data_IF_628697792910
#
_entry.id   IF_628697792910
#
_cell.length_a   1.000
_cell.length_b   1.000
_cell.length_c   1.000
_cell.angle_alpha   90.00
_cell.angle_beta   90.00
_cell.angle_gamma   90.00
#
_symmetry.space_group_name_H-M   'P 1'
#
loop_
_entity.id
_entity.type
_entity.pdbx_description
1 polymer ?
#
# COMPACT_ATOMS: atom_id res chain seq x y z
N UNK A 1 -4.50 -5.60 -20.80
CA UNK A 1 -5.05 -6.67 -20.39
C UNK A 1 -4.57 -8.29 -20.94
N UNK A 2 -4.22 -8.76 -20.06
CA UNK A 2 -4.73 -10.22 -20.08
C UNK A 2 -5.68 -10.42 -19.77
N UNK A 3 -6.82 -10.61 -20.46
CA UNK A 3 -7.90 -10.65 -20.29
C UNK A 3 -8.18 -11.92 -18.94
N UNK A 4 -8.99 -11.57 -18.01
CA UNK A 4 -9.17 -12.66 -16.87
C UNK A 4 -8.96 -14.25 -17.67
N UNK A 5 -7.96 -14.98 -17.53
CA UNK A 5 -7.21 -15.92 -18.14
C UNK A 5 -9.27 -16.92 -18.50
N UNK A 6 -9.40 -16.59 -19.77
CA UNK A 6 -10.96 -17.00 -20.48
C UNK A 6 -11.02 -17.81 -20.07
N UNK A 7 -12.03 -18.78 -18.67
CA UNK A 7 -12.44 -19.48 -18.04
C UNK A 7 -12.87 -20.01 -19.80
N UNK A 8 -12.34 -21.31 -20.31
CA UNK A 8 -13.12 -21.61 -21.61
C UNK A 8 -14.37 -22.50 -20.90
N UNK A 9 -15.19 -22.34 -22.05
CA UNK A 9 -15.98 -23.62 -21.65
C UNK A 9 -15.81 -24.84 -21.10
N UNK A 10 -14.65 -25.60 -22.02
CA UNK A 10 -14.50 -26.91 -21.05
C UNK A 10 -13.88 -26.91 -19.83
N UNK A 11 -13.25 -25.50 -19.76
CA UNK A 11 -13.13 -25.35 -17.87
C UNK A 11 -14.26 -25.63 -16.84
N UNK A 12 -15.48 -24.56 -17.63
CA UNK A 12 -16.91 -24.54 -16.93
C UNK A 12 -17.43 -26.19 -16.77
N UNK A 13 -17.50 -26.76 -17.77
CA UNK A 13 -18.24 -28.29 -18.27
C UNK A 13 -17.18 -28.97 -17.10
N UNK A 14 -15.75 -28.99 -17.17
CA UNK A 14 -15.25 -29.96 -16.24
C UNK A 14 -15.56 -29.60 -14.62
N UNK A 15 -15.60 -28.07 -14.36
CA UNK A 15 -15.87 -27.81 -13.22
C UNK A 15 -16.97 -28.11 -12.63
N UNK A 16 -18.09 -28.57 -13.55
CA UNK A 16 -19.02 -28.56 -12.84
C UNK A 16 -20.00 -30.29 -13.39
N UNK A 17 -18.39 -30.90 -13.66
CA UNK A 17 -18.64 -32.33 -14.52
C UNK A 17 -19.80 -32.73 -15.53
N UNK A 18 -19.89 -31.82 -16.51
CA UNK A 18 -20.55 -31.33 -17.46
C UNK A 18 -20.17 -32.42 -18.79
N UNK A 19 -20.60 -33.32 -19.46
CA UNK A 19 -20.90 -33.70 -20.85
C UNK A 19 -20.32 -31.88 -21.79
N UNK A 20 -19.28 -32.02 -22.20
CA UNK A 20 -18.97 -30.55 -22.60
C UNK A 20 -19.65 -30.26 -23.98
N UNK A 21 -20.10 -31.57 -24.74
CA UNK A 21 -20.75 -31.70 -26.01
C UNK A 21 -22.30 -31.03 -25.79
N UNK A 22 -23.05 -31.67 -24.77
CA UNK A 22 -24.04 -31.11 -23.96
C UNK A 22 -24.56 -30.12 -23.68
N UNK A 23 -23.27 -29.46 -22.78
CA UNK A 23 -23.18 -28.12 -22.38
C UNK A 23 -23.21 -27.09 -23.21
N UNK A 24 -21.98 -27.40 -24.51
CA UNK A 24 -22.11 -26.47 -25.54
C UNK A 24 -23.72 -25.88 -26.51
N UNK A 25 -24.01 -27.21 -26.11
CA UNK A 25 -25.54 -27.29 -27.51
C UNK A 25 -26.26 -27.00 -26.59
N UNK A 26 -26.66 -26.84 -25.00
CA UNK A 26 -27.16 -25.82 -24.45
C UNK A 26 -27.12 -24.14 -23.97
N UNK A 27 -26.30 -23.83 -24.59
CA UNK A 27 -25.55 -22.55 -24.35
C UNK A 27 -26.01 -22.08 -25.80
N UNK A 28 -25.84 -22.83 -27.18
CA UNK A 28 -26.43 -22.10 -28.15
C UNK A 28 -27.79 -21.84 -28.17
N UNK A 29 -28.82 -22.76 -27.77
CA UNK A 29 -30.07 -22.42 -27.36
C UNK A 29 -30.33 -20.90 -26.40
N UNK A 30 -29.85 -21.04 -25.21
CA UNK A 30 -29.72 -20.07 -23.88
C UNK A 30 -29.10 -18.25 -24.16
N UNK A 31 -28.36 -18.34 -25.17
CA UNK A 31 -27.23 -17.57 -26.09
C UNK A 31 -27.88 -16.57 -26.64
N UNK A 32 -29.38 -16.34 -26.50
CA UNK A 32 -30.37 -15.65 -27.39
C UNK A 32 -30.43 -14.03 -26.68
N UNK A 33 -30.02 -13.36 -26.61
CA UNK A 33 -30.48 -11.75 -26.18
C UNK A 33 -31.67 -11.53 -26.10
N UNK A 34 -32.57 -11.66 -24.93
CA UNK A 34 -33.76 -11.03 -25.07
C UNK A 34 -34.10 -10.00 -25.86
N UNK A 35 -35.51 -9.67 -26.38
CA UNK A 35 -36.03 -8.71 -27.53
C UNK A 35 -35.60 -7.60 -26.76
N UNK A 36 -35.67 -7.16 -25.30
CA UNK A 36 -35.82 -6.37 -24.45
C UNK A 36 -34.31 -5.17 -24.27
N UNK A 37 -33.42 -5.87 -24.63
CA UNK A 37 -32.10 -5.63 -24.58
C UNK A 37 -31.72 -5.66 -25.44
N UNK A 38 -32.12 -5.64 -26.76
CA UNK A 38 -31.84 -5.06 -28.45
C UNK A 38 -30.94 -3.78 -28.73
N UNK A 39 -31.47 -2.43 -27.68
CA UNK A 39 -31.37 -1.51 -27.67
C UNK A 39 -29.75 -1.18 -27.34
N UNK A 40 -29.17 -2.07 -26.44
CA UNK A 40 -28.16 -1.92 -25.44
C UNK A 40 -27.20 -2.78 -25.85
N UNK A 41 -25.99 -1.96 -25.99
CA UNK A 41 -24.76 -2.99 -26.19
C UNK A 41 -23.93 -3.70 -25.62
N UNK A 42 -23.45 -4.98 -25.36
CA UNK A 42 -23.10 -5.91 -24.49
C UNK A 42 -21.63 -5.49 -24.61
N UNK A 43 -21.38 -5.20 -23.38
CA UNK A 43 -20.21 -5.23 -23.15
C UNK A 43 -18.65 -5.97 -23.13
N UNK A 44 -19.58 -7.24 -22.27
CA UNK A 44 -18.39 -8.70 -22.03
C UNK A 44 -19.49 -9.48 -21.86
N UNK A 45 -18.99 -10.80 -21.93
CA UNK A 45 -19.23 -11.67 -21.63
C UNK A 45 -18.78 -12.60 -20.52
N UNK A 46 -19.27 -12.89 -19.02
CA UNK A 46 -18.70 -13.61 -18.49
C UNK A 46 -19.13 -15.38 -17.79
N UNK A 47 -18.24 -16.05 -17.91
CA UNK A 47 -18.54 -17.24 -17.77
C UNK A 47 -18.36 -17.61 -15.80
N UNK A 48 -19.23 -18.10 -15.32
CA UNK A 48 -19.67 -17.82 -14.20
C UNK A 48 -19.57 -19.43 -13.21
N UNK A 49 -18.53 -19.73 -12.66
CA UNK A 49 -17.55 -21.26 -12.10
C UNK A 49 -17.71 -21.31 -10.80
N UNK A 50 -18.72 -20.47 -9.68
CA UNK A 50 -18.50 -19.74 -8.46
C UNK A 50 -17.09 -19.99 -8.35
N UNK A 51 -16.71 -19.30 -6.99
CA UNK A 51 -15.55 -19.04 -6.43
C UNK A 51 -16.26 -19.41 -4.92
N UNK A 52 -14.86 -19.65 -4.41
CA UNK A 52 -14.92 -19.69 -2.78
C UNK A 52 -14.73 -18.45 -2.11
N UNK A 53 -15.93 -18.10 -0.70
CA UNK A 53 -15.36 -17.08 0.00
C UNK A 53 -14.32 -16.97 0.26
N UNK A 54 -13.42 -17.76 0.61
CA UNK A 54 -12.07 -18.01 0.71
C UNK A 54 -11.27 -17.19 -0.23
N UNK A 55 -11.26 -17.73 -1.71
CA UNK A 55 -10.74 -17.14 -2.64
C UNK A 55 -11.45 -15.78 -3.18
N UNK A 56 -12.70 -15.31 -3.05
CA UNK A 56 -13.28 -14.24 -3.06
C UNK A 56 -12.13 -13.02 -2.47
N UNK A 57 -12.36 -13.71 -0.96
CA UNK A 57 -11.30 -12.72 0.14
C UNK A 57 -9.97 -12.39 -0.72
N UNK A 58 -9.35 -13.35 -1.13
CA UNK A 58 -7.85 -13.45 -1.48
C UNK A 58 -7.87 -12.69 -2.99
N UNK A 59 -8.71 -13.01 -3.75
CA UNK A 59 -8.73 -12.29 -5.28
C UNK A 59 -9.27 -11.22 -5.17
N UNK A 60 -10.14 -10.46 -3.90
CA UNK A 60 -10.80 -9.65 -4.33
C UNK A 60 -10.72 -8.70 -2.68
N UNK A 61 -10.26 -9.25 -1.83
CA UNK A 61 -10.36 -8.62 -0.31
C UNK A 61 -8.86 -7.08 -1.09
N UNK A 62 -9.11 -6.47 -0.77
CA UNK A 62 -7.97 -5.13 -1.40
C UNK A 62 -6.32 -5.61 -1.13
N UNK A 63 -5.80 -6.36 -2.23
CA UNK A 63 -4.32 -6.68 -1.43
C UNK A 63 -3.95 -5.64 -1.33
N UNK A 64 -3.50 -5.13 -0.54
CA UNK A 64 -2.31 -4.16 -0.23
C UNK A 64 -1.47 -4.29 -0.36
N UNK A 65 -0.64 -3.45 -1.03
CA UNK A 65 0.84 -3.12 -1.56
C UNK A 65 1.52 -3.68 -0.20
N UNK A 66 2.05 -5.12 -0.40
CA UNK A 66 3.12 -5.10 1.27
C UNK A 66 4.45 -4.66 0.20
N UNK A 67 4.60 -3.42 1.07
CA UNK A 67 6.53 -3.32 -0.05
C UNK A 67 7.36 -3.65 0.77
N UNK A 68 7.08 -4.55 2.01
CA UNK A 68 8.60 -5.67 3.00
C UNK A 68 8.59 -6.73 1.86
N UNK A 69 7.62 -7.14 1.68
CA UNK A 69 7.34 -8.26 0.54
C UNK A 69 7.86 -8.14 -0.68
N UNK A 70 7.62 -6.93 -1.50
CA UNK A 70 8.26 -6.68 -2.48
C UNK A 70 9.78 -6.35 -2.28
N UNK A 71 10.10 -5.44 -1.31
CA UNK A 71 11.99 -5.76 -1.39
C UNK A 71 12.36 -6.62 -1.26
N UNK A 72 11.69 -7.48 -0.16
CA UNK A 72 12.51 -9.04 -0.07
C UNK A 72 12.58 -10.08 -1.37
N UNK A 73 11.40 -10.26 -1.95
CA UNK A 73 11.07 -10.55 -3.12
C UNK A 73 12.36 -10.09 -4.48
N UNK A 74 12.29 -8.89 -4.50
CA UNK A 74 13.16 -7.78 -5.33
C UNK A 74 14.49 -8.36 -5.04
N UNK A 75 15.20 -8.47 -3.64
CA UNK A 75 15.92 -8.87 -3.50
C UNK A 75 17.25 -10.41 -3.67
N UNK A 76 16.12 -11.65 -4.33
CA UNK A 76 16.21 -12.50 -4.93
C UNK A 76 16.30 -12.73 -5.88
N UNK A 77 16.37 -11.18 -6.92
CA UNK A 77 16.53 -11.02 -8.31
C UNK A 77 17.42 -10.30 -8.53
N UNK A 78 17.80 -9.08 -7.44
CA UNK A 78 19.04 -8.02 -7.77
C UNK A 78 19.76 -8.24 -6.40
N UNK A 79 20.39 -8.98 -6.18
CA UNK A 79 21.28 -9.29 -5.43
C UNK A 79 22.02 -8.60 -4.41
N UNK A 80 21.99 -7.61 -5.17
CA UNK A 80 23.13 -6.39 -4.17
C UNK A 80 22.09 -5.24 -3.70
N UNK A 81 20.59 -5.65 -3.83
CA UNK A 81 19.33 -4.50 -3.81
C UNK A 81 19.34 -3.63 -2.62
N UNK A 82 19.71 -4.77 -1.16
CA UNK A 82 19.58 -4.26 -0.25
C UNK A 82 21.09 -4.01 0.75
N UNK A 83 22.37 -4.06 -0.12
CA UNK A 83 23.47 -4.21 0.44
C UNK A 83 23.88 -2.61 0.92
N UNK A 84 24.51 -1.94 1.42
CA UNK A 84 25.40 -1.20 1.62
C UNK A 84 26.39 -0.23 0.26
N UNK A 85 25.66 0.50 -0.33
CA UNK A 85 26.20 1.46 -1.98
C UNK A 85 27.52 1.98 -1.12
N UNK A 86 28.42 1.83 -1.97
CA UNK A 86 29.76 2.75 -1.67
C UNK A 86 30.16 3.59 -2.78
N UNK A 87 31.11 4.49 -2.81
CA UNK A 87 31.20 5.42 -4.07
C UNK A 87 31.57 5.03 -5.13
N UNK A 88 32.79 3.65 -4.91
CA UNK A 88 33.60 3.19 -5.67
C UNK A 88 33.26 1.96 -5.97
N UNK A 89 31.77 1.24 -5.93
CA UNK A 89 31.80 0.18 -6.31
C UNK A 89 30.33 -0.28 -7.01
N UNK A 90 30.16 -0.67 -8.36
CA UNK A 90 29.43 -1.10 -9.06
C UNK A 90 28.69 -1.75 -8.49
N UNK A 91 27.24 -0.98 -8.49
CA UNK A 91 25.85 -1.80 -7.99
C UNK A 91 24.92 -1.89 -9.16
N UNK A 92 24.10 -3.07 -9.07
CA UNK A 92 23.10 -3.72 -10.09
C UNK A 92 21.71 -2.74 -9.45
N UNK A 93 21.63 -2.39 -8.65
CA UNK A 93 20.15 -2.07 -8.01
C UNK A 93 20.66 -0.15 -8.04
N UNK A 94 21.68 -0.08 -7.99
CA UNK A 94 21.60 1.65 -8.44
C UNK A 94 21.44 1.85 -10.10
N UNK A 95 22.05 0.41 -11.12
CA UNK A 95 21.42 0.56 -12.38
C UNK A 95 20.14 0.92 -12.32
N UNK A 96 19.42 -0.25 -12.11
CA UNK A 96 17.90 -0.21 -12.21
C UNK A 96 17.14 0.77 -11.77
N UNK A 97 17.84 1.32 -9.89
CA UNK A 97 17.34 3.06 -9.99
C UNK A 97 17.41 3.81 -11.08
N UNK A 98 18.52 3.99 -11.43
CA UNK A 98 19.04 5.03 -12.90
C UNK A 98 18.06 4.93 -13.61
N UNK A 99 18.12 3.66 -14.31
CA UNK A 99 16.96 3.26 -15.43
C UNK A 99 15.62 3.76 -15.04
N UNK A 100 15.27 2.96 -13.86
CA UNK A 100 13.46 3.70 -13.28
C UNK A 100 12.97 4.60 -13.32
N UNK A 101 14.09 5.37 -12.55
CA UNK A 101 13.74 7.25 -12.13
C UNK A 101 13.67 7.94 -13.90
N UNK A 102 14.60 7.40 -14.51
CA UNK A 102 15.44 8.64 -15.54
C UNK A 102 14.79 7.92 -17.23
N UNK A 103 14.38 6.98 -17.66
CA UNK A 103 14.34 5.92 -18.69
C UNK A 103 12.76 5.59 -18.25
N UNK A 104 12.81 4.93 -17.31
CA UNK A 104 11.15 3.88 -17.14
C UNK A 104 9.98 4.89 -17.19
N UNK A 105 10.49 5.46 -15.87
CA UNK A 105 9.60 6.91 -15.20
C UNK A 105 8.95 7.94 -16.43
N UNK A 106 9.72 8.35 -16.86
CA UNK A 106 9.35 9.30 -18.02
C UNK A 106 9.04 8.87 -19.58
N UNK A 107 9.08 7.66 -19.98
CA UNK A 107 9.08 7.42 -20.83
C UNK A 107 6.89 6.14 -20.60
N UNK A 108 7.12 5.62 -19.34
CA UNK A 108 5.87 5.28 -19.08
C UNK A 108 4.85 6.34 -19.00
N UNK A 109 4.95 7.45 -18.74
CA UNK A 109 3.96 8.69 -18.74
C UNK A 109 3.85 9.31 -20.31
N UNK A 110 4.47 8.46 -21.27
CA UNK A 110 4.14 9.57 -22.15
C UNK A 110 3.04 8.28 -22.95
N UNK A 111 2.91 6.96 -22.73
CA UNK A 111 2.35 6.24 -23.40
C UNK A 111 0.71 6.68 -23.48
N UNK A 112 0.47 7.05 -24.42
CA UNK A 112 -0.97 7.43 -24.91
C UNK A 112 -2.03 6.43 -24.96
N UNK A 113 -3.32 6.29 -24.57
CA UNK A 113 -4.16 5.27 -24.23
C UNK A 113 -4.61 4.23 -25.63
N UNK A 114 -3.79 4.72 -26.90
CA UNK A 114 -3.56 4.27 -27.82
C UNK A 114 -2.89 3.40 -29.01
N UNK A 115 -1.15 3.48 -28.02
CA UNK A 115 -0.58 2.35 -28.28
C UNK A 115 0.11 1.61 -27.38
N UNK A 116 -1.06 0.68 -27.20
CA UNK A 116 -0.96 -0.56 -26.24
C UNK A 116 -0.41 -0.49 -24.76
N UNK A 117 0.32 -1.56 -24.12
CA UNK A 117 0.99 -1.49 -22.99
C UNK A 117 2.56 -2.05 -23.11
N UNK A 118 3.37 -1.51 -22.53
CA UNK A 118 4.30 -1.47 -22.76
C UNK A 118 5.34 -2.07 -21.46
N UNK A 119 6.93 -2.79 -21.80
CA UNK A 119 6.92 -3.39 -20.68
C UNK A 119 8.85 -3.23 -21.61
N UNK A 120 9.65 -3.22 -19.94
CA UNK A 120 11.30 -3.03 -20.07
C UNK A 120 11.62 -4.10 -19.39
N UNK A 121 12.91 -4.75 -19.85
CA UNK A 121 13.50 -5.87 -19.30
C UNK A 121 14.62 -5.93 -18.90
N UNK A 122 15.50 -6.28 -17.40
CA UNK A 122 16.10 -5.98 -16.67
C UNK A 122 16.75 -7.32 -16.31
N UNK A 123 18.15 -7.69 -16.86
CA UNK A 123 18.74 -8.52 -16.60
C UNK A 123 19.72 -8.70 -15.43
N UNK A 124 19.82 -9.42 -14.74
CA UNK A 124 20.68 -9.47 -13.51
C UNK A 124 21.27 -10.75 -13.94
N UNK A 125 22.89 -10.78 -14.11
CA UNK A 125 23.76 -11.87 -14.17
C UNK A 125 23.78 -12.22 -12.73
N UNK A 126 24.25 -13.31 -12.65
CA UNK A 126 25.04 -14.18 -11.31
C UNK A 126 26.30 -15.27 -11.99
N UNK A 127 26.76 -15.55 -10.84
CA UNK A 127 28.09 -16.40 -11.22
C UNK A 127 27.24 -17.39 -9.76
N UNK A 128 26.95 -19.05 -9.95
CA UNK A 128 26.85 -19.82 -8.56
C UNK A 128 28.11 -20.15 -8.49
N UNK A 129 28.06 -20.35 -7.31
CA UNK A 129 29.85 -20.77 -6.93
C UNK A 129 29.46 -22.14 -6.66
N UNK A 130 30.45 -22.89 -6.74
CA UNK A 130 30.51 -24.20 -6.49
C UNK A 130 30.13 -25.38 -8.30
N UNK A 131 29.84 -24.56 -9.11
CA UNK A 131 29.61 -25.73 -10.12
C UNK A 131 31.14 -25.22 -11.41
N UNK A 132 32.15 -26.60 -11.68
CA UNK A 132 33.43 -26.66 -12.12
C UNK A 132 33.26 -25.30 -13.78
N UNK A 133 32.51 -25.19 -14.01
CA UNK A 133 32.23 -24.27 -14.96
C UNK A 133 31.65 -22.79 -14.50
N UNK A 134 31.85 -21.61 -14.50
CA UNK A 134 31.04 -20.21 -14.42
C UNK A 134 29.48 -20.85 -14.74
N UNK A 135 28.66 -21.12 -14.34
CA UNK A 135 27.59 -20.86 -15.34
C UNK A 135 26.99 -19.65 -14.97
N UNK A 136 27.19 -18.80 -15.67
CA UNK A 136 25.99 -17.39 -15.25
C UNK A 136 24.47 -17.87 -15.68
N UNK A 137 24.19 -17.40 -14.16
CA UNK A 137 22.42 -17.48 -14.19
C UNK A 137 22.14 -15.97 -14.43
N UNK A 138 20.57 -15.61 -15.22
CA UNK A 138 20.43 -14.99 -15.29
C UNK A 138 19.20 -14.50 -14.83
N UNK A 139 19.17 -13.52 -13.66
CA UNK A 139 17.48 -13.29 -13.19
C UNK A 139 16.39 -12.28 -14.07
N UNK A 140 15.53 -12.37 -14.28
CA UNK A 140 14.99 -11.02 -15.34
C UNK A 140 13.97 -10.79 -14.54
N UNK A 141 13.96 -8.93 -14.31
CA UNK A 141 12.81 -8.22 -13.73
C UNK A 141 11.94 -7.69 -15.38
N UNK A 142 10.72 -7.62 -15.26
CA UNK A 142 9.83 -7.32 -16.43
C UNK A 142 9.54 -6.08 -16.08
N UNK A 143 9.83 -4.44 -16.31
CA UNK A 143 8.52 -3.35 -15.88
C UNK A 143 7.62 -3.09 -16.37
N UNK A 144 6.21 -3.28 -16.34
CA UNK A 144 5.03 -3.33 -17.08
C UNK A 144 4.34 -2.09 -17.07
N UNK A 145 3.49 -1.48 -18.41
CA UNK A 145 2.73 -0.37 -17.84
C UNK A 145 1.26 -1.42 -17.86
N UNK A 146 0.21 -0.95 -17.22
CA UNK A 146 -1.36 -1.59 -17.52
C UNK A 146 -2.22 -0.90 -17.72
N UNK A 147 -2.90 -0.22 -18.66
CA UNK A 147 -3.42 0.78 -18.94
C UNK A 147 -4.95 0.29 -18.19
N UNK A 148 -5.56 -1.35 -17.84
CA UNK A 148 -6.56 -1.60 -16.97
C UNK A 148 -5.80 -2.11 -15.45
N UNK A 149 -6.72 -1.53 -14.69
CA UNK A 149 -6.93 -1.61 -13.23
C UNK A 149 -6.39 -3.20 -12.75
N UNK A 150 -5.88 -4.13 -13.72
CA UNK A 150 -5.54 -5.64 -13.05
C UNK A 150 -4.08 -5.28 -12.23
N UNK A 151 -3.93 -5.19 -10.82
CA UNK A 151 -2.51 -4.74 -10.40
C UNK A 151 -1.73 -5.86 -9.69
N UNK A 152 -2.57 -7.09 -9.69
CA UNK A 152 -1.59 -7.95 -9.45
C UNK A 152 -0.14 -7.86 -10.62
N UNK A 153 0.84 -8.42 -9.39
CA UNK A 153 1.61 -8.65 -9.65
C UNK A 153 1.75 -10.20 -9.74
N UNK A 154 1.53 -10.69 -11.55
CA UNK A 154 1.39 -11.72 -12.29
C UNK A 154 2.58 -12.27 -11.40
N UNK A 155 2.83 -13.16 -10.27
CA UNK A 155 4.13 -14.53 -10.03
C UNK A 155 3.91 -15.24 -11.71
N UNK A 156 4.27 -14.85 -12.66
CA UNK A 156 4.79 -15.72 -13.60
C UNK A 156 6.16 -16.57 -12.75
N UNK A 157 5.32 -17.91 -12.77
CA UNK A 157 5.03 -19.22 -11.61
C UNK A 157 7.08 -19.53 -12.29
N UNK A 158 7.53 -19.00 -13.28
CA UNK A 158 8.95 -19.25 -13.53
C UNK A 158 9.86 -18.93 -12.70
N UNK A 159 11.27 -19.47 -12.02
CA UNK A 159 11.59 -19.14 -11.04
C UNK A 159 13.29 -18.05 -10.92
N UNK A 160 12.77 -17.37 -12.01
CA UNK A 160 13.72 -16.39 -13.01
C UNK A 160 12.87 -15.47 -13.35
N UNK A 161 11.79 -15.46 -13.31
CA UNK A 161 11.51 -14.06 -13.69
C UNK A 161 10.23 -13.62 -12.84
N UNK A 162 10.34 -11.87 -12.39
CA UNK A 162 9.40 -11.34 -12.20
C UNK A 162 8.60 -10.03 -12.74
N UNK A 163 7.63 -10.04 -12.23
CA UNK A 163 6.83 -9.45 -13.70
C UNK A 163 6.51 -8.02 -12.34
N UNK A 164 6.67 -6.63 -12.46
CA UNK A 164 6.78 -5.36 -11.52
C UNK A 164 5.51 -4.22 -12.46
N UNK A 165 4.91 -3.70 -12.03
CA UNK A 165 4.21 -2.70 -12.27
C UNK A 165 4.95 -1.65 -12.28
N UNK A 166 4.88 -0.29 -12.97
CA UNK A 166 6.17 0.82 -13.17
C UNK A 166 5.84 1.45 -11.99
N UNK A 167 3.81 1.19 -10.87
CA UNK A 167 4.59 1.88 -9.71
C UNK A 167 5.40 0.97 -8.88
N UNK A 168 5.47 -0.21 -8.86
CA UNK A 168 6.24 -1.14 -7.88
C UNK A 168 7.90 -0.89 -8.09
N UNK A 169 8.16 -0.66 -9.82
CA UNK A 169 9.40 -0.51 -9.86
C UNK A 169 9.67 0.40 -9.45
N UNK A 170 9.52 1.69 -9.75
CA UNK A 170 9.24 2.97 -8.98
C UNK A 170 9.63 3.03 -7.29
N UNK A 171 8.80 2.53 -6.73
CA UNK A 171 8.98 2.32 -5.02
C UNK A 171 10.28 1.73 -4.81
N UNK A 172 10.62 0.32 -5.55
CA UNK A 172 12.14 -0.36 -5.16
C UNK A 172 13.20 0.41 -5.51
N UNK A 173 13.01 1.47 -7.01
CA UNK A 173 14.30 2.80 -7.64
C UNK A 173 14.35 4.04 -6.22
N UNK A 174 13.36 4.05 -5.49
CA UNK A 174 13.14 5.05 -4.70
C UNK A 174 14.02 4.64 -3.49
N UNK A 175 13.75 3.29 -2.94
CA UNK A 175 14.61 3.00 -1.70
C UNK A 175 16.06 3.09 -1.96
N UNK A 176 16.31 2.51 -3.35
CA UNK A 176 17.80 2.64 -3.47
C UNK A 176 18.28 4.36 -3.63
N UNK A 177 17.22 5.20 -4.45
CA UNK A 177 17.70 6.66 -4.68
C UNK A 177 17.79 7.24 -3.11
N UNK A 178 17.30 6.76 -2.23
CA UNK A 178 17.62 7.68 -0.78
C UNK A 178 18.57 7.29 -0.21
N UNK A 179 18.92 5.78 -0.31
CA UNK A 179 20.36 5.73 0.48
C UNK A 179 21.33 6.57 -0.77
N UNK A 180 21.13 6.37 -1.94
CA UNK A 180 22.34 7.27 -2.86
C UNK A 180 22.20 8.78 -2.80
N UNK A 181 21.07 9.63 -2.18
CA UNK A 181 21.32 10.75 -1.64
C UNK A 181 21.55 10.81 -0.33
N UNK A 182 21.53 9.93 0.50
CA UNK A 182 22.37 10.13 1.32
C UNK A 182 23.56 10.04 1.21
N UNK A 183 24.23 8.74 0.43
CA UNK A 183 25.55 8.87 0.37
C UNK A 183 26.34 9.94 -0.55
N UNK A 184 25.70 10.75 -1.36
CA UNK A 184 26.15 11.68 -2.00
C UNK A 184 25.88 13.09 -0.88
N UNK A 185 25.56 13.03 0.01
CA UNK A 185 25.65 14.34 0.73
C UNK A 185 26.70 14.39 1.38
N UNK A 186 27.28 12.80 2.17
CA UNK A 186 28.54 12.52 3.01
C UNK A 186 29.85 12.69 2.18
N UNK A 187 29.83 12.59 0.82
CA UNK A 187 31.07 13.03 0.00
C UNK A 187 31.42 13.68 0.26
N UNK A 188 33.43 14.03 -0.20
CA UNK A 188 34.21 15.60 0.29
C UNK A 188 33.84 16.40 -0.55
N UNK A 189 33.01 16.45 -1.51
CA UNK A 189 32.07 17.20 -2.39
C UNK A 189 30.83 17.02 -2.70
N UNK A 190 29.74 17.45 -1.25
CA UNK A 190 28.87 17.06 -1.13
C UNK A 190 28.22 17.50 -2.42
N UNK A 191 26.99 16.34 -2.89
CA UNK A 191 26.05 16.32 -4.03
C UNK A 191 24.61 16.42 -3.14
N UNK A 192 23.24 17.09 -3.54
CA UNK A 192 21.96 16.86 -3.01
C UNK A 192 21.31 16.07 -4.33
N UNK A 193 20.99 15.26 -4.35
CA UNK A 193 20.07 14.41 -5.36
C UNK A 193 18.66 14.27 -4.82
N UNK A 194 18.01 15.11 -5.36
CA UNK A 194 16.74 15.34 -5.95
C UNK A 194 15.96 14.52 -6.85
N UNK A 195 14.87 13.63 -6.87
CA UNK A 195 13.96 13.40 -7.79
C UNK A 195 13.63 14.72 -9.11
N UNK A 196 13.18 14.35 -10.10
CA UNK A 196 12.75 15.44 -11.04
C UNK A 196 11.70 16.47 -10.41
N UNK A 197 10.69 15.23 -9.69
CA UNK A 197 9.80 15.75 -8.77
C UNK A 197 10.12 16.51 -7.72
N UNK A 198 10.58 16.05 -7.07
CA UNK A 198 11.15 17.09 -5.66
C UNK A 198 12.16 18.19 -6.02
N UNK A 199 12.84 18.53 -7.00
CA UNK A 199 13.51 19.74 -7.95
C UNK A 199 12.48 20.66 -8.67
N UNK A 200 11.51 20.16 -9.11
CA UNK A 200 10.46 20.96 -9.36
C UNK A 200 9.42 22.01 -7.96
N UNK A 201 9.31 21.08 -6.91
CA UNK A 201 8.59 21.44 -6.00
C UNK A 201 9.37 22.87 -4.72
N UNK A 202 11.15 22.19 -4.89
CA UNK A 202 11.76 22.21 -3.47
C UNK A 202 13.18 23.05 -4.03
N UNK A 203 13.98 23.72 -3.79
CA UNK A 203 15.20 24.60 -3.85
C UNK A 203 16.55 23.49 -2.88
N UNK A 204 17.07 23.00 -3.79
CA UNK A 204 18.05 21.99 -3.08
C UNK A 204 19.10 23.22 -2.24
N UNK A 205 19.22 24.35 -1.82
CA UNK A 205 19.58 25.24 -1.01
C UNK A 205 19.01 25.79 0.14
N UNK A 206 17.76 25.43 0.14
CA UNK A 206 16.82 25.40 1.08
C UNK A 206 17.06 24.04 2.54
N UNK A 207 17.64 23.33 2.11
CA UNK A 207 17.35 22.23 2.78
C UNK A 207 17.93 22.55 4.26
N UNK A 208 18.74 23.04 4.38
CA UNK A 208 19.55 23.60 5.82
C UNK A 208 18.40 24.25 6.58
N UNK A 209 18.04 25.60 6.02
CA UNK A 209 17.21 25.93 6.76
C UNK A 209 16.31 25.22 6.58
N UNK A 210 15.39 24.17 5.99
CA UNK A 210 14.20 23.55 6.57
C UNK A 210 14.47 22.68 7.96
N UNK A 211 15.89 21.55 7.79
CA UNK A 211 16.51 20.81 8.63
C UNK A 211 16.43 21.71 10.39
N UNK A 212 17.05 23.23 9.93
CA UNK A 212 16.87 23.99 11.51
C UNK A 212 15.86 24.28 11.98
N UNK A 213 14.49 24.46 11.19
CA UNK A 213 13.52 24.66 11.30
C UNK A 213 12.43 23.70 11.50
N UNK A 214 12.77 22.79 11.18
CA UNK A 214 11.72 21.35 12.28
C UNK A 214 12.74 20.68 13.46
N UNK A 215 14.29 21.26 13.17
CA UNK A 215 15.04 21.00 14.70
C UNK A 215 14.12 21.74 15.83
N UNK A 216 14.33 22.93 15.43
CA UNK A 216 13.77 23.84 16.70
C UNK A 216 12.30 23.83 17.08
N UNK A 217 11.46 23.12 15.89
CA UNK A 217 9.82 23.41 16.28
C UNK A 217 9.70 21.53 17.07
N UNK A 218 10.52 20.79 16.84
CA UNK A 218 10.10 19.42 17.53
C UNK A 218 11.26 19.00 18.51
N UNK A 219 12.14 19.82 18.60
CA UNK A 219 13.14 19.74 19.60
C UNK A 219 13.58 18.06 19.14
N UNK A 220 13.87 17.95 18.26
CA UNK A 220 14.56 16.28 17.54
C UNK A 220 15.34 16.97 16.34
N UNK A 221 16.79 16.86 16.77
CA UNK A 221 17.61 16.00 15.47
C UNK A 221 17.14 15.91 14.28
N UNK A 222 16.60 17.02 13.18
CA UNK A 222 16.46 16.92 11.55
C UNK A 222 17.74 17.25 10.90
N UNK A 223 18.75 16.10 10.20
CA UNK A 223 19.54 16.61 9.61
C UNK A 223 19.24 16.68 7.84
N UNK A 224 20.12 17.46 6.92
CA UNK A 224 20.11 17.80 5.96
C UNK A 224 19.76 16.27 4.84
N UNK A 225 20.20 15.16 5.51
CA UNK A 225 20.25 13.97 4.96
C UNK A 225 18.48 13.55 5.20
N UNK A 226 18.02 13.64 6.40
CA UNK A 226 16.35 13.17 6.52
C UNK A 226 15.48 14.03 5.98
N UNK A 227 15.38 15.25 5.85
CA UNK A 227 15.04 16.31 5.12
C UNK A 227 15.14 15.81 3.73
N UNK A 228 16.48 15.44 2.92
CA UNK A 228 16.50 15.59 1.62
C UNK A 228 15.48 13.86 1.41
N UNK A 229 15.46 13.10 1.90
CA UNK A 229 14.85 11.91 2.46
C UNK A 229 13.53 11.42 2.22
N UNK A 230 13.08 12.76 3.03
CA UNK A 230 11.78 13.02 3.26
C UNK A 230 10.68 13.62 2.36
N UNK A 231 11.12 14.77 1.50
CA UNK A 231 11.00 15.66 0.80
C UNK A 231 11.11 14.65 -0.90
N UNK A 232 11.67 13.49 -0.98
CA UNK A 232 12.06 12.68 -2.06
C UNK A 232 11.41 11.79 -1.97
N UNK A 233 11.02 11.02 -0.88
CA UNK A 233 9.50 10.02 -0.62
C UNK A 233 8.59 10.72 -0.87
N UNK A 234 8.22 11.89 -0.17
CA UNK A 234 7.13 12.40 -0.18
C UNK A 234 6.23 12.98 -1.92
N UNK A 235 7.31 13.74 -2.46
CA UNK A 235 7.08 14.18 -3.68
C UNK A 235 6.68 13.15 -5.26
N UNK A 236 7.08 12.19 -4.32
CA UNK A 236 7.04 10.46 -5.46
C UNK A 236 5.90 9.70 -5.61
N UNK A 237 5.07 9.35 -6.73
CA UNK A 237 4.06 8.43 -6.86
C UNK A 237 4.14 7.65 -5.97
N UNK A 238 2.60 7.60 -5.16
CA UNK A 238 2.46 6.47 -4.28
C UNK A 238 3.41 6.56 -2.95
N UNK A 239 4.40 7.75 -2.74
CA UNK A 239 4.99 7.63 -1.73
C UNK A 239 4.74 7.36 -0.26
N UNK A 240 3.15 7.27 -0.12
CA UNK A 240 2.66 6.51 1.00
C UNK A 240 3.13 5.30 1.43
N UNK A 241 3.26 4.62 0.76
CA UNK A 241 4.25 3.12 0.80
C UNK A 241 5.76 3.14 1.11
N UNK A 242 6.11 4.36 1.34
CA UNK A 242 7.91 4.21 1.65
C UNK A 242 7.89 4.70 3.26
N UNK A 243 9.08 4.75 3.79
CA UNK A 243 9.01 4.57 5.29
C UNK A 243 9.16 5.96 5.78
N UNK A 244 10.34 6.57 4.90
CA UNK A 244 10.57 7.95 5.20
C UNK A 244 9.51 8.60 4.57
N UNK A 245 8.72 8.93 4.01
CA UNK A 245 7.50 9.63 3.51
C UNK A 245 6.83 10.16 4.65
N UNK A 246 6.18 11.94 4.10
CA UNK A 246 5.50 12.41 4.69
C UNK A 246 4.32 13.14 4.64
N UNK A 247 3.40 12.83 5.20
CA UNK A 247 1.92 13.32 4.50
C UNK A 247 2.18 15.18 4.20
N UNK A 248 2.89 15.55 5.26
CA UNK A 248 2.36 17.29 4.58
C UNK A 248 3.01 17.66 4.33
N UNK A 249 4.21 17.24 3.98
CA UNK A 249 5.03 17.41 2.17
C UNK A 249 4.60 16.74 0.92
N UNK A 250 3.86 15.77 1.24
CA UNK A 250 3.02 15.01 -0.05
C UNK A 250 2.01 15.94 -0.39
N UNK A 251 1.52 16.35 0.58
CA UNK A 251 0.07 17.88 0.43
C UNK A 251 0.85 18.87 -0.18
N UNK A 252 1.36 19.51 0.22
CA UNK A 252 1.97 20.84 -0.36
C UNK A 252 2.74 20.48 -1.83
N UNK A 253 3.18 19.03 -2.24
CA UNK A 253 3.56 18.82 -3.04
C UNK A 253 2.59 18.62 -4.45
N UNK A 254 1.69 18.00 -3.86
CA UNK A 254 0.37 18.19 -4.54
C UNK A 254 -0.67 19.56 -4.53
N UNK A 255 -0.33 20.54 -3.85
CA UNK A 255 -0.86 22.04 -3.83
C UNK A 255 -0.13 22.59 -5.06
N UNK A 256 1.28 22.59 -4.92
CA UNK A 256 2.17 23.01 -5.99
C UNK A 256 1.94 22.65 -7.07
N UNK A 257 1.92 21.64 -7.90
CA UNK A 257 1.86 20.72 -8.94
C UNK A 257 0.30 20.72 -9.30
N UNK A 258 -0.72 21.16 -8.65
CA UNK A 258 -2.03 21.37 -9.34
C UNK A 258 -2.35 22.90 -9.08
N UNK A 259 -1.73 23.66 -9.15
CA UNK A 259 -1.85 25.04 -8.67
C UNK A 259 -2.25 26.24 -10.33
N UNK A 260 -2.18 25.19 -10.89
CA UNK A 260 -2.16 26.02 -12.57
C UNK A 260 -3.56 25.08 -12.99
N UNK A 261 -4.39 24.29 -12.18
CA UNK A 261 -5.43 23.71 -12.60
C UNK A 261 -6.53 24.92 -12.20
N UNK A 262 -7.46 25.00 -13.28
CA UNK A 262 -8.59 26.14 -13.04
C UNK A 262 -9.87 25.50 -12.33
N UNK A 263 -9.84 24.06 -12.88
CA UNK A 263 -11.06 23.81 -12.14
C UNK A 263 -10.54 23.34 -10.44
N UNK A 264 -11.51 23.57 -9.81
CA UNK A 264 -11.12 23.43 -8.30
C UNK A 264 -11.45 22.06 -7.78
N UNK A 265 -12.52 21.69 -8.30
CA UNK A 265 -13.05 20.59 -7.69
C UNK A 265 -12.27 19.40 -8.69
N UNK A 266 -11.47 19.61 -9.50
CA UNK A 266 -10.56 18.56 -9.82
C UNK A 266 -8.97 18.98 -9.11
N UNK A 267 -8.92 19.81 -9.02
CA UNK A 267 -7.31 20.34 -8.10
C UNK A 267 -7.81 19.80 -6.73
N UNK A 268 -8.84 19.94 -6.18
CA UNK A 268 -9.48 19.53 -4.94
C UNK A 268 -9.17 18.04 -4.63
N UNK A 269 -9.66 17.03 -5.67
CA UNK A 269 -9.97 15.62 -5.61
C UNK A 269 -8.99 15.10 -5.42
N UNK A 270 -7.94 15.56 -6.56
CA UNK A 270 -6.55 15.36 -6.63
C UNK A 270 -5.90 15.15 -5.10
N UNK A 271 -5.77 16.78 -4.44
CA UNK A 271 -4.95 16.68 -3.11
C UNK A 271 -5.80 15.67 -1.93
N UNK A 272 -6.77 16.24 -2.11
CA UNK A 272 -7.87 14.64 -1.03
C UNK A 272 -7.31 13.33 -1.52
N UNK A 273 -7.16 12.44 -2.72
CA UNK A 273 -6.47 11.61 -2.90
C UNK A 273 -5.92 10.88 -2.23
N UNK A 274 -4.81 11.71 -2.34
CA UNK A 274 -3.67 11.95 -1.60
C UNK A 274 -3.44 11.64 -0.34
N UNK A 275 -4.09 12.79 0.33
CA UNK A 275 -3.99 12.95 1.82
C UNK A 275 -4.72 11.75 2.43
N UNK A 276 -5.99 11.20 1.57
CA UNK A 276 -6.50 9.93 2.04
C UNK A 276 -5.59 8.70 1.93
N UNK A 277 -4.70 9.00 0.70
CA UNK A 277 -3.75 7.23 0.91
C UNK A 277 -2.70 7.11 1.77
N UNK A 278 -2.26 8.66 2.41
CA UNK A 278 -1.27 8.96 3.44
C UNK A 278 -1.60 8.32 4.72
N UNK A 279 -2.95 8.71 5.09
CA UNK A 279 -3.97 8.24 6.16
C UNK A 279 -4.28 6.81 6.40
N UNK A 280 -4.45 6.41 5.09
CA UNK A 280 -4.76 5.19 4.92
C UNK A 280 -3.68 4.23 5.61
N UNK A 281 -2.73 4.75 5.44
CA UNK A 281 -1.26 4.05 5.88
C UNK A 281 -0.35 4.35 7.41
N UNK A 282 -1.10 4.87 7.97
CA UNK A 282 -1.13 5.49 9.02
C UNK A 282 -0.15 6.46 9.50
N UNK A 283 -0.03 7.54 8.05
CA UNK A 283 0.86 8.56 8.43
C UNK A 283 0.38 9.81 8.36
N UNK A 284 0.29 10.31 9.71
CA UNK A 284 -0.68 11.25 10.19
C UNK A 284 -0.19 12.52 9.34
N UNK A 285 -1.47 13.81 8.94
CA UNK A 285 -1.17 14.76 8.94
C UNK A 285 -0.55 15.91 9.71
N UNK A 286 0.61 16.46 9.83
CA UNK A 286 1.17 17.69 10.85
C UNK A 286 0.84 18.78 10.48
N UNK A 287 0.15 19.69 10.61
CA UNK A 287 0.38 21.34 10.13
C UNK A 287 1.57 22.11 10.17
N UNK A 288 2.40 21.72 11.10
CA UNK A 288 3.84 22.62 11.79
C UNK A 288 4.60 22.42 10.73
N UNK A 289 4.25 20.90 10.11
CA UNK A 289 5.70 20.24 8.91
C UNK A 289 5.02 21.16 7.82
N UNK A 290 3.68 21.08 7.39
CA UNK A 290 2.87 21.27 6.24
C UNK A 290 3.61 22.92 6.21
N UNK A 291 3.64 23.99 7.08
CA UNK A 291 4.00 24.92 7.27
C UNK A 291 5.37 25.48 7.25
N UNK A 292 6.43 24.53 7.92
CA UNK A 292 7.93 24.86 7.33
C UNK A 292 7.63 24.63 5.97
N UNK A 293 7.21 23.21 5.41
CA UNK A 293 7.17 23.45 3.54
C UNK A 293 6.96 23.64 3.16
N UNK A 294 5.61 24.18 2.86
CA UNK A 294 4.49 25.22 2.08
C UNK A 294 5.50 26.59 1.80
N UNK A 295 6.35 27.11 3.15
CA UNK A 295 7.36 28.39 3.10
C UNK A 295 8.38 28.24 1.87
N UNK A 296 8.96 26.67 2.07
CA UNK A 296 10.00 26.55 0.90
C UNK A 296 9.37 26.33 -0.19
N UNK A 297 8.15 26.04 -0.55
CA UNK A 297 7.81 25.68 -1.36
C UNK A 297 8.06 26.23 -2.92
N UNK A 298 8.07 25.87 -3.61
CA UNK A 298 8.83 27.25 -5.47
C UNK A 298 7.19 27.96 -5.68
N UNK A 299 7.51 28.91 -5.35
CA UNK A 299 6.01 30.16 -5.65
C UNK A 299 5.29 29.22 -4.91
N UNK A 300 5.64 29.39 -3.43
CA UNK A 300 4.33 29.44 -2.21
C UNK A 300 3.28 28.36 -2.09
N UNK A 301 2.53 28.10 -1.62
CA UNK A 301 1.28 27.37 -1.79
C UNK A 301 0.12 28.48 -1.84
N UNK A 302 -0.76 28.18 -2.68
CA UNK A 302 -1.85 29.38 -2.52
C UNK A 302 -2.70 29.65 -1.35
N UNK A 303 -3.11 30.83 -0.82
CA UNK A 303 -4.32 31.31 0.00
C UNK A 303 -5.12 30.39 0.02
N UNK A 304 -5.79 29.49 -1.00
CA UNK A 304 -7.07 29.48 -0.42
C UNK A 304 -6.77 27.39 -0.26
N UNK A 305 -5.43 27.23 -0.26
CA UNK A 305 -5.48 25.90 0.25
C UNK A 305 -4.42 25.95 1.59
N UNK A 306 -5.20 26.50 2.72
CA UNK A 306 -4.44 26.75 4.11
C UNK A 306 -4.79 25.50 4.69
N UNK A 307 -3.40 25.02 5.54
CA UNK A 307 -4.00 23.87 6.37
C UNK A 307 -4.83 23.30 6.85
N UNK A 308 -5.66 24.05 7.56
CA UNK A 308 -6.79 24.04 8.32
C UNK A 308 -8.29 23.71 6.92
N UNK A 309 -8.15 24.25 6.19
CA UNK A 309 -9.22 23.77 5.08
C UNK A 309 -8.90 22.39 4.40
N UNK A 310 -7.47 21.92 4.24
CA UNK A 310 -6.80 21.09 3.91
C UNK A 310 -7.76 19.68 5.06
N UNK A 311 -7.21 19.68 6.04
CA UNK A 311 -7.50 19.27 7.42
C UNK A 311 -9.09 18.92 7.55
N UNK A 312 -9.90 19.63 7.40
CA UNK A 312 -11.26 19.48 7.88
C UNK A 312 -11.67 18.42 6.50
N UNK A 313 -11.70 18.67 5.50
CA UNK A 313 -11.60 18.08 4.57
C UNK A 313 -11.66 16.59 4.43
N UNK A 314 -10.25 16.36 5.09
CA UNK A 314 -9.35 14.95 5.64
C UNK A 314 -9.88 14.24 6.37
N UNK A 315 -10.65 15.24 7.94
CA UNK A 315 -11.36 14.65 8.54
C UNK A 315 -12.42 13.95 8.73
N UNK A 316 -13.69 14.69 7.37
CA UNK A 316 -14.82 14.24 7.39
C UNK A 316 -14.34 12.67 6.71
N UNK A 317 -13.85 12.74 5.93
CA UNK A 317 -13.32 11.25 4.97
C UNK A 317 -13.16 10.46 6.70
N UNK A 318 -12.11 10.40 7.30
CA UNK A 318 -12.17 9.69 8.34
C UNK A 318 -13.05 9.48 9.27
N UNK A 319 -14.10 10.54 9.15
CA UNK A 319 -15.43 9.90 10.41
C UNK A 319 -16.33 9.66 9.51
N UNK A 320 -16.60 9.17 8.01
CA UNK A 320 -17.28 8.81 7.17
C UNK A 320 -16.63 7.01 7.30
N UNK A 321 -15.11 6.86 6.47
CA UNK A 321 -14.40 5.72 7.00
C UNK A 321 -14.52 5.04 8.07
N UNK A 322 -14.35 5.61 9.03
CA UNK A 322 -14.99 4.63 10.46
C UNK A 322 -16.48 4.14 10.47
N UNK A 323 -17.53 5.16 10.11
CA UNK A 323 -18.63 5.10 10.07
C UNK A 323 -19.13 4.12 9.51
N UNK A 324 -18.45 3.64 8.54
CA UNK A 324 -18.64 2.84 7.48
C UNK A 324 -18.40 1.55 7.77
N UNK A 325 -16.86 1.53 8.35
CA UNK A 325 -16.20 0.43 9.29
C UNK A 325 -17.02 -0.21 10.32
N UNK A 326 -17.83 0.57 11.16
CA UNK A 326 -18.79 0.22 11.95
C UNK A 326 -19.67 -0.39 12.06
N UNK A 327 -20.69 0.38 10.88
CA UNK A 327 -21.94 -0.32 10.28
C UNK A 327 -21.46 -1.37 9.52
N UNK A 328 -20.53 -1.90 8.88
CA UNK A 328 -20.38 -2.88 8.17
C UNK A 328 -20.09 -4.43 9.19
N UNK A 329 -19.23 -3.74 10.77
CA UNK A 329 -18.92 -4.75 11.17
C UNK A 329 -20.40 -4.79 12.35
N UNK A 330 -21.17 -4.39 12.56
CA UNK A 330 -22.69 -4.67 12.93
C UNK A 330 -23.44 -5.38 12.16
N UNK A 331 -23.39 -5.08 11.14
CA UNK A 331 -24.20 -5.88 10.18
C UNK A 331 -23.46 -7.42 9.67
N UNK A 332 -22.25 -7.43 10.22
CA UNK A 332 -21.43 -8.86 10.28
C UNK A 332 -21.69 -9.61 11.82
N UNK A 333 -21.83 -8.56 13.01
CA UNK A 333 -22.34 -9.67 14.08
C UNK A 333 -23.77 -9.69 14.24
N UNK A 334 -24.86 -9.15 13.96
CA UNK A 334 -26.22 -9.33 13.31
C UNK A 334 -26.68 -10.47 12.51
N UNK A 335 -25.14 -10.80 11.42
CA UNK A 335 -26.13 -12.10 10.62
C UNK A 335 -25.50 -13.30 11.40
N UNK A 336 -25.24 -13.11 12.96
CA UNK A 336 -24.16 -14.88 13.37
C UNK A 336 -25.92 -15.13 14.39
N UNK A 337 -26.80 -14.88 14.74
CA UNK A 337 -27.56 -14.95 15.68
C UNK A 337 -29.12 -14.95 14.82
N UNK A 338 -29.14 -15.98 14.43
CA UNK A 338 -30.71 -16.35 14.20
C UNK A 338 -30.34 -17.90 13.03
N UNK A 339 -30.27 -18.51 13.53
CA UNK A 339 -30.78 -20.10 13.11
C UNK A 339 -31.89 -20.49 13.49
N UNK A 340 -33.11 -20.98 13.41
CA UNK A 340 -33.65 -21.02 14.24
C UNK A 340 -33.95 -23.31 14.23
N UNK A 341 -33.36 -23.45 15.36
CA UNK A 341 -33.43 -25.17 15.57
C UNK A 341 -34.78 -25.56 15.01
N UNK A 342 -35.08 -26.61 13.98
CA UNK A 342 -36.08 -27.20 13.78
C UNK A 342 -35.60 -28.85 13.62
N UNK A 343 -36.29 -29.43 15.15
CA UNK A 343 -35.64 -31.00 15.31
C UNK A 343 -36.77 -31.83 14.14
N UNK A 344 -36.37 -32.48 13.20
CA UNK A 344 -37.49 -33.88 13.00
C UNK A 344 -36.82 -35.18 12.67
N UNK A 345 -36.88 -35.63 13.14
CA UNK A 345 -36.54 -37.35 13.09
C UNK A 345 -37.06 -37.81 11.99
N UNK A 346 -36.54 -38.87 10.70
CA UNK A 346 -36.99 -40.06 10.41
C UNK A 346 -36.28 -40.90 9.58
N UNK A 347 -35.70 -41.72 9.78
CA UNK A 347 -35.88 -43.21 9.91
C UNK A 347 -35.17 -43.76 8.28
N UNK A 348 -33.93 -44.51 8.45
CA UNK A 348 -33.81 -45.45 7.60
C UNK A 348 -34.06 -46.03 6.24
N UNK A 349 -33.06 -46.32 5.31
CA UNK A 349 -33.11 -47.70 4.26
C UNK A 349 -31.51 -47.65 3.44
N UNK A 350 -31.36 -48.73 3.52
CA UNK A 350 -30.03 -49.05 3.30
C UNK A 350 -29.89 -49.31 1.87
N UNK A 351 -28.57 -49.52 1.32
CA UNK A 351 -28.33 -50.64 0.07
C UNK A 351 -26.54 -50.42 0.31
N UNK A 352 -26.17 -51.54 -0.22
CA UNK A 352 -24.51 -51.66 -0.20
C UNK A 352 -23.78 -51.70 -1.94
N UNK A 353 -22.54 -51.17 -1.72
CA UNK A 353 -21.98 -52.15 -2.59
C UNK A 353 -20.32 -51.21 -2.72
N UNK A 354 -19.37 -52.49 -2.23
CA UNK A 354 -18.20 -52.68 -2.56
C UNK A 354 -17.27 -51.50 -3.05
N UNK A 355 -16.10 -51.82 -2.48
CA UNK A 355 -14.40 -51.41 -1.95
C UNK A 355 -13.66 -51.03 -3.06
N UNK A 356 -12.58 -50.63 -3.34
CA UNK A 356 -11.01 -51.12 -2.37
C UNK A 356 -10.52 -49.58 -1.87
N UNK A 357 -10.12 -50.25 -0.85
CA UNK A 357 -9.44 -49.46 0.12
C UNK A 357 -7.67 -48.98 -0.73
N UNK A 358 -7.15 -48.07 -0.14
CA UNK A 358 -5.98 -47.43 -0.24
C UNK A 358 -5.98 -46.28 1.43
N UNK A 359 -4.82 -47.04 1.71
CA UNK A 359 -4.79 -46.06 3.35
C UNK A 359 -3.88 -44.99 3.42
N UNK A 360 -5.06 -43.75 3.91
CA UNK A 360 -4.47 -42.71 4.44
C UNK A 360 -4.95 -42.24 5.84
N UNK A 361 -4.73 -43.47 6.85
CA UNK A 361 -5.46 -43.02 7.99
C UNK A 361 -4.25 -43.12 9.19
N UNK A 362 -3.83 -41.62 9.53
CA UNK A 362 -3.17 -42.06 11.13
C UNK A 362 -3.16 -40.55 11.52
N UNK A 363 -3.13 -39.34 10.23
CA UNK A 363 -2.72 -37.54 10.78
C UNK A 363 -3.92 -36.84 11.00
N UNK A 364 -5.35 -37.41 11.35
CA UNK A 364 -6.05 -36.30 11.42
C UNK A 364 -6.72 -35.62 12.93
N UNK A 365 -6.22 -36.96 13.93
CA UNK A 365 -6.40 -36.44 15.52
C UNK A 365 -4.36 -35.70 15.80
N UNK A 366 -3.86 -35.52 15.39
CA UNK A 366 -2.20 -35.39 15.25
C UNK A 366 -2.99 -33.37 14.80
N UNK A 367 -3.38 -33.35 14.05
CA UNK A 367 -3.54 -32.16 13.13
C UNK A 367 -4.76 -31.30 14.43
N UNK A 368 -5.54 -32.39 14.50
CA UNK A 368 -6.72 -31.52 15.89
C UNK A 368 -6.09 -30.96 16.94
N UNK A 369 -4.92 -32.28 17.92
CA UNK A 369 -4.22 -31.43 18.79
C UNK A 369 -3.54 -29.99 19.19
N UNK A 370 -2.95 -30.36 17.15
CA UNK A 370 -2.21 -29.18 16.81
C UNK A 370 -2.93 -27.65 16.79
N UNK A 371 -3.81 -27.78 16.10
CA UNK A 371 -5.29 -26.77 16.06
C UNK A 371 -5.53 -26.02 17.57
N UNK A 372 -6.13 -27.03 18.44
CA UNK A 372 -6.31 -26.59 19.68
C UNK A 372 -5.44 -25.88 20.80
N UNK A 373 -3.94 -26.52 20.69
CA UNK A 373 -2.82 -26.02 21.06
C UNK A 373 -3.10 -24.36 20.42
N UNK A 374 -3.05 -24.29 19.06
CA UNK A 374 -2.87 -23.21 18.30
C UNK A 374 -3.70 -22.16 19.36
N UNK A 375 -4.69 -22.34 19.54
CA UNK A 375 -6.28 -21.88 19.61
C UNK A 375 -5.87 -21.35 20.84
N UNK A 376 -4.99 -22.02 21.98
CA UNK A 376 -5.34 -21.86 23.14
C UNK A 376 -3.85 -20.96 23.65
N UNK A 377 -2.76 -20.90 22.47
CA UNK A 377 -1.74 -20.04 22.40
C UNK A 377 -2.66 -18.44 22.13
N UNK A 378 -3.58 -18.47 21.12
CA UNK A 378 -4.12 -17.08 20.73
C UNK A 378 -5.00 -16.56 21.49
N UNK A 379 -5.70 -17.15 21.80
CA UNK A 379 -6.77 -16.61 23.46
C UNK A 379 -5.68 -15.90 24.39
N UNK A 380 -4.43 -16.56 24.29
CA UNK A 380 -3.81 -16.20 25.85
C UNK A 380 -3.13 -15.02 25.57
N UNK A 381 -2.13 -14.61 24.02
CA UNK A 381 -2.02 -13.73 23.15
C UNK A 381 -2.93 -12.71 23.63
N UNK A 382 -4.35 -13.07 23.04
CA UNK A 382 -5.08 -12.19 23.53
C UNK A 382 -5.64 -11.16 24.43
N UNK A 383 -5.64 -12.04 25.72
CA UNK A 383 -5.44 -11.64 27.16
C UNK A 383 -4.50 -10.89 27.57
N UNK A 384 -3.09 -11.01 27.13
CA UNK A 384 -2.22 -10.73 26.72
C UNK A 384 -2.40 -8.88 26.55
N UNK A 385 -2.78 -8.60 25.24
CA UNK A 385 -3.16 -7.93 24.61
C UNK A 385 -4.25 -6.68 25.35
N UNK A 386 -5.59 -7.44 26.04
CA UNK A 386 -5.97 -6.94 26.30
C UNK A 386 -6.14 -5.72 27.58
N UNK A 387 -4.82 -7.02 28.22
CA UNK A 387 -3.85 -6.09 29.86
C UNK A 387 -3.61 -4.64 29.09
N UNK A 388 -2.12 -5.23 27.81
CA UNK A 388 -1.38 -3.95 27.72
C UNK A 388 -2.50 -2.57 27.10
N UNK A 389 -3.72 -2.83 26.61
CA UNK A 389 -4.44 -1.78 26.60
C UNK A 389 -5.01 -1.15 27.47
N UNK A 390 -5.39 -2.07 28.52
CA UNK A 390 -5.85 -1.26 29.49
C UNK A 390 -4.91 -0.89 30.67
N UNK A 391 -3.63 -1.02 30.89
CA UNK A 391 -2.73 -0.10 31.56
C UNK A 391 -2.09 1.02 31.07
N UNK A 392 -2.32 0.44 29.10
CA UNK A 392 -1.83 2.42 28.24
C UNK A 392 -2.96 2.81 28.64
N UNK A 393 -4.26 2.72 28.71
CA UNK A 393 -5.69 3.33 28.96
C UNK A 393 -5.74 4.38 30.78
N UNK A 394 -5.29 3.37 31.50
CA UNK A 394 -4.79 3.76 32.93
C UNK A 394 -4.05 4.92 32.74
N UNK A 395 -2.48 4.77 32.55
CA UNK A 395 -1.44 5.76 32.39
C UNK A 395 -1.72 6.90 31.69
N UNK A 396 -2.71 7.06 29.88
CA UNK A 396 -2.94 8.18 30.00
C UNK A 396 -3.87 8.97 30.57
N UNK A 397 -5.32 8.32 30.94
CA UNK A 397 -5.81 9.00 32.07
C UNK A 397 -5.12 9.56 33.44
N UNK A 398 -4.04 9.06 33.55
CA UNK A 398 -2.98 9.60 34.79
C UNK A 398 -2.66 10.84 34.35
N UNK A 399 -1.80 10.81 32.60
CA UNK A 399 -0.81 12.01 32.22
C UNK A 399 -1.55 12.76 31.79
N UNK A 400 -3.17 12.78 31.59
CA UNK A 400 -4.34 13.94 31.54
C UNK A 400 -4.74 14.30 32.89
N UNK A 401 -4.83 14.16 33.82
CA UNK A 401 -5.17 14.37 34.87
C UNK A 401 -4.17 15.10 35.35
N UNK A 402 -2.47 14.44 35.49
CA UNK A 402 -1.41 15.52 35.31
C UNK A 402 -1.41 16.75 34.97
N UNK A 403 -1.69 16.72 33.21
CA UNK A 403 -1.97 18.28 32.40
C UNK A 403 -2.59 18.99 33.22
N UNK A 404 -4.08 18.81 34.07
CA UNK A 404 -5.06 19.69 34.20
C UNK A 404 -4.75 20.05 35.43
N UNK A 405 -3.74 18.85 36.56
CA UNK A 405 -3.37 19.96 37.69
C UNK A 405 -2.50 21.13 36.99
N UNK A 406 -1.56 20.55 36.43
CA UNK A 406 -0.85 21.74 35.74
C UNK A 406 -1.28 23.31 35.43
N UNK A 407 -2.29 22.92 34.56
CA UNK A 407 -2.89 24.24 33.80
C UNK A 407 -3.71 24.70 35.34
N UNK A 408 -4.19 24.18 36.58
CA UNK A 408 -4.81 24.94 37.78
C UNK A 408 -3.83 25.81 38.24
N UNK A 409 -2.57 25.14 38.30
CA UNK A 409 -1.50 25.66 39.14
C UNK A 409 -1.14 27.15 38.23
N UNK A 410 -0.68 26.51 36.74
CA UNK A 410 -0.25 27.92 36.16
C UNK A 410 -1.68 28.82 36.18
N UNK A 411 -3.09 28.57 36.23
CA UNK A 411 -4.23 29.88 36.48
C UNK A 411 -4.13 30.38 37.85
N UNK A 412 -3.94 29.61 39.02
CA UNK A 412 -3.70 30.23 40.45
C UNK A 412 -2.49 31.03 40.22
N UNK A 413 -1.31 30.55 39.40
CA UNK A 413 0.15 31.38 39.54
C UNK A 413 -0.46 33.07 38.65
N UNK A 414 -0.98 32.59 37.65
CA UNK A 414 -1.28 34.18 37.00
C UNK A 414 -2.25 35.02 37.64
N UNK A 415 -3.12 34.35 38.27
CA UNK A 415 -4.15 35.53 39.27
C UNK A 415 -3.47 36.08 40.53
N UNK A 416 -2.60 35.09 40.93
CA UNK A 416 -1.80 35.73 42.33
C UNK A 416 -0.50 36.74 41.45
N UNK A 417 -0.11 36.96 40.28
CA UNK A 417 0.81 37.82 39.88
C UNK A 417 0.36 38.93 39.73
N UNK A 418 -0.95 38.78 39.35
CA UNK A 418 -2.29 39.91 38.47
C UNK A 418 -2.49 40.78 39.69
N UNK A 419 -3.15 40.25 40.97
CA UNK A 419 -3.15 40.82 42.50
C UNK A 419 -1.86 41.43 43.03
N UNK A 420 -0.95 40.96 42.61
CA UNK A 420 0.53 41.77 42.66
C UNK A 420 0.35 42.87 42.44
N UNK A 421 0.39 42.53 40.96
CA UNK A 421 0.88 44.10 39.98
C UNK A 421 -0.23 45.15 40.60
N UNK A 422 -1.45 44.98 40.69
CA UNK A 422 -2.66 45.64 41.29
C UNK A 422 -2.23 46.20 42.31
N UNK A 423 -1.15 46.28 43.39
CA UNK A 423 -1.05 46.26 44.75
C UNK A 423 0.09 47.62 44.75
N UNK A 424 1.31 47.61 43.35
CA UNK A 424 1.88 48.27 43.69
C UNK A 424 1.31 49.59 42.28
#
# INVERSE_FOLDING_TARGET
MPHPTSVSQDDVAKAYNLNVNDYNSSLEVSGITPLQLNEHSQKATYQMIGMTPKDFITDHGAIELDFKELQRKFKSYCQDYMETISVDTKSLAVDFCAKVVYYVGPESRSVKKTTGDKYWRFKFPYTIDGLTDKTKISKVVFVATYKSEKTEVQDSTEANKLILTVKQASLLAMDTFDRLAVLALGTSVPKTLFTTLSGAIFSKNDLCSMSKELTIQFNKDYTEATVLTMINNSCQSNGHHLDNSNAAIALVAACVATRNIKDDKVKFSIISKIGKQYVKKGKNFNEVTFDIFAKYATGGVPSNMEPKKLIARLEEVQISTRQAAIASKDTMMSSTIDAPTNVVETAASASTSTTPAVGVGLNAHEDAKKQAKLLKERDKALKLVQNALETARKEKEASDARIRQLEKEKKESRDNQAKHDSKK
#
